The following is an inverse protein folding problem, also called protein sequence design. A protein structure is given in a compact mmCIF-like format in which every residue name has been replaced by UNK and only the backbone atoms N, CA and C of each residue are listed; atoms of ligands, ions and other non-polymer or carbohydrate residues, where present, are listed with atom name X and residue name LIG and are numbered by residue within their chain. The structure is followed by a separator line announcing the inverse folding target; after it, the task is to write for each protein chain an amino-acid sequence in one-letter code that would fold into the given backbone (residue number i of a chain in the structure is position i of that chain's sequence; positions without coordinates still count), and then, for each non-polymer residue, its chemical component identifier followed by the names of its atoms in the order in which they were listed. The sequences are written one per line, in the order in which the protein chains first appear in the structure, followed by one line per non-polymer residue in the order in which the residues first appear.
data_IF_956369825889
#
_entry.id   IF_956369825889
#
_cell.length_a   1.000
_cell.length_b   1.000
_cell.length_c   1.000
_cell.angle_alpha   90.00
_cell.angle_beta   90.00
_cell.angle_gamma   90.00
#
_symmetry.space_group_name_H-M   'P 1'
#
loop_
_entity.id
_entity.type
_entity.pdbx_description
1 polymer ?
#
# COMPACT_ATOMS: atom_id res chain seq x y z
N UNK A 1 -10.87 -9.85 -9.21
CA UNK A 1 -9.55 -10.29 -8.89
C UNK A 1 -9.16 -9.33 -7.75
N UNK A 2 -9.20 -10.36 -6.70
CA UNK A 2 -9.12 -10.64 -5.24
C UNK A 2 -7.68 -11.02 -5.11
N UNK A 3 -7.61 -10.52 -3.52
CA UNK A 3 -6.32 -10.42 -2.28
C UNK A 3 -5.75 -11.77 -2.60
N UNK A 4 -4.30 -11.93 -2.94
CA UNK A 4 -3.67 -13.55 -3.04
C UNK A 4 -3.78 -14.22 -1.30
N UNK A 5 -4.26 -13.23 -0.21
CA UNK A 5 -4.05 -13.70 1.10
C UNK A 5 -4.73 -12.89 1.35
N UNK A 6 -5.80 -12.93 2.62
CA UNK A 6 -6.19 -11.65 3.51
C UNK A 6 -5.76 -12.11 5.00
N UNK A 7 -5.02 -11.67 6.13
CA UNK A 7 -4.70 -11.54 7.29
C UNK A 7 -5.47 -11.28 8.55
N UNK A 8 -6.32 -12.13 9.70
CA UNK A 8 -6.92 -10.86 9.83
C UNK A 8 -6.99 -11.30 11.43
N UNK A 9 -6.42 -9.89 12.00
CA UNK A 9 -6.37 -9.98 13.28
C UNK A 9 -7.43 -9.58 14.03
N UNK A 10 -7.81 -10.74 14.93
CA UNK A 10 -8.98 -10.98 15.48
C UNK A 10 -8.82 -10.46 16.73
N UNK A 11 -7.82 -10.41 17.25
CA UNK A 11 -7.71 -9.40 18.96
C UNK A 11 -7.76 -8.05 18.80
N UNK A 12 -7.69 -7.29 17.70
CA UNK A 12 -7.70 -6.10 17.47
C UNK A 12 -8.61 -5.57 16.38
N UNK A 13 -9.43 -6.45 16.05
CA UNK A 13 -10.02 -5.97 14.32
C UNK A 13 -9.30 -5.20 13.40
N UNK A 14 -8.27 -5.99 13.02
CA UNK A 14 -7.65 -4.95 12.23
C UNK A 14 -7.31 -6.22 10.76
N UNK A 15 -7.49 -5.73 9.50
CA UNK A 15 -6.97 -6.07 8.03
C UNK A 15 -6.06 -6.28 7.49
N UNK A 16 -5.26 -7.29 7.48
CA UNK A 16 -3.86 -6.96 6.28
C UNK A 16 -4.16 -7.53 5.22
N UNK A 17 -4.31 -7.03 3.92
CA UNK A 17 -4.54 -7.77 2.24
C UNK A 17 -2.96 -7.86 1.79
N UNK A 18 -3.25 -8.86 1.13
CA UNK A 18 -1.84 -9.31 0.63
C UNK A 18 -2.14 -9.63 -1.12
N UNK A 19 -1.16 -8.55 -2.03
CA UNK A 19 -1.34 -8.81 -3.42
C UNK A 19 0.12 -9.42 -3.90
N UNK A 20 0.02 -10.18 -4.68
CA UNK A 20 1.53 -10.79 -5.16
C UNK A 20 1.33 -10.73 -6.56
N UNK A 21 0.37 -10.55 -7.34
CA UNK A 21 0.49 -9.74 -9.15
C UNK A 21 -0.58 -9.10 -8.82
N UNK A 22 -0.94 -7.61 -8.31
CA UNK A 22 -2.01 -6.78 -8.19
C UNK A 22 -2.63 -6.68 -9.65
N UNK A 23 -3.59 -6.58 -10.42
CA UNK A 23 -3.78 -6.17 -12.31
C UNK A 23 -4.59 -4.75 -11.95
N UNK A 24 -5.60 -4.41 -10.68
CA UNK A 24 -6.11 -2.90 -10.65
C UNK A 24 -6.05 -3.02 -8.79
N UNK A 25 -5.85 -1.84 -7.89
CA UNK A 25 -6.09 -2.06 -6.93
C UNK A 25 -7.28 -0.58 -6.61
N UNK A 26 -8.39 -0.44 -6.09
CA UNK A 26 -9.39 0.03 -5.85
C UNK A 26 -9.35 -0.20 -4.12
N UNK A 27 -8.53 1.23 -3.97
CA UNK A 27 -8.30 1.24 -2.49
C UNK A 27 -9.87 0.95 -1.44
N UNK A 28 -10.67 2.13 -2.07
CA UNK A 28 -12.09 1.98 -1.45
C UNK A 28 -12.82 0.59 -1.20
N UNK A 29 -12.96 -0.11 -2.68
CA UNK A 29 -13.21 -1.38 -2.60
C UNK A 29 -12.71 -2.68 -1.65
N UNK A 30 -11.31 -2.02 -1.09
CA UNK A 30 -10.88 -2.68 0.20
C UNK A 30 -11.24 -2.24 1.44
N UNK A 31 -11.38 -0.81 1.52
CA UNK A 31 -11.75 -0.56 2.98
C UNK A 31 -13.32 -0.72 2.97
N UNK A 32 -13.88 -1.07 1.89
CA UNK A 32 -15.51 -1.05 2.48
C UNK A 32 -15.78 -2.70 2.71
N UNK A 33 -15.15 -3.44 1.71
CA UNK A 33 -14.98 -5.16 2.13
C UNK A 33 -14.05 -5.36 3.47
N UNK A 34 -13.51 -4.15 4.58
CA UNK A 34 -12.82 -4.76 5.30
C UNK A 34 -13.85 -4.19 6.48
N UNK A 35 -14.31 -2.80 5.96
CA UNK A 35 -16.04 -2.25 7.06
C UNK A 35 -16.96 -3.09 7.15
N UNK A 36 -17.44 -3.53 6.20
CA UNK A 36 -18.74 -4.52 6.25
C UNK A 36 -18.35 -5.83 6.63
N UNK A 37 -16.95 -6.54 6.82
CA UNK A 37 -16.53 -7.41 7.65
C UNK A 37 -16.54 -7.15 9.48
N UNK A 38 -16.45 -5.75 9.71
CA UNK A 38 -16.17 -5.33 10.85
C UNK A 38 -14.94 -5.05 11.23
N UNK A 39 -13.91 -4.87 10.45
CA UNK A 39 -12.27 -4.68 10.37
C UNK A 39 -12.31 -3.43 9.97
N UNK A 40 -10.81 -2.66 10.51
CA UNK A 40 -10.28 -1.87 9.79
C UNK A 40 -9.00 -2.09 8.98
N UNK A 41 -9.00 -1.59 7.53
CA UNK A 41 -7.67 -2.14 6.26
C UNK A 41 -6.72 -1.06 7.17
N UNK A 42 -5.60 -1.97 7.76
CA UNK A 42 -4.13 -0.91 8.62
C UNK A 42 -3.11 -1.23 7.41
N UNK A 43 -2.88 -2.40 6.75
CA UNK A 43 -2.01 -2.90 6.35
C UNK A 43 -2.05 -3.80 4.43
N UNK A 44 -1.23 -3.07 3.58
CA UNK A 44 -1.29 -3.72 2.40
C UNK A 44 0.05 -4.24 2.43
N UNK A 45 0.39 -5.96 1.40
CA UNK A 45 1.42 -6.41 1.64
C UNK A 45 1.57 -6.39 -0.14
N UNK A 46 2.21 -5.92 -0.93
CA UNK A 46 2.75 -5.52 -2.21
C UNK A 46 4.14 -6.62 -2.35
N UNK A 47 3.70 -7.71 -3.58
CA UNK A 47 4.94 -8.06 -4.28
C UNK A 47 4.65 -7.03 -5.22
N UNK A 48 5.86 -6.46 -5.46
CA UNK A 48 6.09 -5.62 -6.76
C UNK A 48 7.01 -5.51 -7.21
N UNK A 49 7.39 -5.31 -8.54
CA UNK A 49 8.73 -4.91 -9.25
C UNK A 49 9.12 -3.28 -8.61
N UNK A 50 8.12 -2.66 -7.94
CA UNK A 50 7.98 -1.13 -7.88
C UNK A 50 9.26 -0.82 -7.51
N UNK A 51 9.60 0.40 -7.80
CA UNK A 51 10.97 1.47 -7.29
C UNK A 51 10.09 2.72 -6.65
N UNK A 52 10.98 3.16 -5.98
CA UNK A 52 10.34 4.03 -5.15
C UNK A 52 11.31 5.77 -6.14
N UNK A 53 10.08 6.60 -6.28
CA UNK A 53 10.42 8.06 -7.00
C UNK A 53 10.39 9.09 -6.08
N UNK A 54 11.39 10.13 -6.33
CA UNK A 54 11.00 11.33 -5.90
C UNK A 54 10.29 12.28 -6.68
N UNK A 55 9.22 13.15 -6.40
CA UNK A 55 8.54 13.86 -6.98
C UNK A 55 7.19 14.87 -6.38
N UNK A 56 7.37 15.86 -6.92
CA UNK A 56 6.29 16.97 -6.46
C UNK A 56 5.11 17.17 -6.44
N UNK A 57 4.43 16.51 -4.99
CA UNK A 57 2.42 16.71 -5.30
C UNK A 57 2.38 17.73 -5.16
N UNK A 58 1.46 17.87 -6.04
CA UNK A 58 0.94 19.01 -6.30
C UNK A 58 0.02 19.87 -5.12
N UNK A 59 -0.85 18.66 -4.85
CA UNK A 59 -1.54 18.79 -3.42
C UNK A 59 -0.60 19.26 -1.89
N UNK A 60 0.26 18.76 -1.81
CA UNK A 60 1.17 18.88 -0.39
C UNK A 60 1.83 20.29 -1.04
N UNK A 61 2.27 20.88 -2.56
CA UNK A 61 3.68 21.48 -2.67
C UNK A 61 4.73 21.09 -2.55
N UNK A 62 5.18 20.48 -2.13
CA UNK A 62 6.58 19.77 -1.33
C UNK A 62 6.77 18.31 -1.97
N UNK A 63 8.17 18.01 -2.52
CA UNK A 63 8.81 16.89 -2.59
C UNK A 63 8.56 15.63 -2.18
N UNK A 64 8.06 14.63 -2.69
CA UNK A 64 7.31 13.82 -2.00
C UNK A 64 7.73 12.02 -2.31
N UNK A 65 7.89 10.84 -1.52
CA UNK A 65 7.94 9.62 -2.36
C UNK A 65 6.89 8.80 -2.34
N UNK A 66 7.50 8.38 -3.86
CA UNK A 66 6.28 7.75 -4.64
C UNK A 66 6.40 6.13 -4.38
N UNK A 67 5.77 5.13 -3.81
CA UNK A 67 5.87 3.67 -4.47
C UNK A 67 5.19 3.96 -5.66
N UNK A 68 6.03 3.40 -6.81
CA UNK A 68 5.07 3.40 -8.50
C UNK A 68 5.04 2.21 -8.42
N UNK A 69 4.05 1.59 -8.90
CA UNK A 69 3.29 0.39 -8.80
C UNK A 69 2.95 0.34 -10.57
N UNK A 70 4.28 -0.04 -11.09
CA UNK A 70 4.21 -0.31 -12.65
C UNK A 70 2.77 -1.56 -13.64
N UNK A 71 2.59 -2.13 -12.77
CA UNK A 71 0.98 -3.28 -13.00
C UNK A 71 0.27 -2.84 -13.18
N UNK A 72 0.06 -1.82 -12.59
CA UNK A 72 -1.56 -1.07 -12.71
C UNK A 72 -1.46 0.63 -12.76
N UNK A 73 -0.73 1.04 -12.72
CA UNK A 73 -0.06 2.66 -13.29
C UNK A 73 -0.79 3.42 -11.88
N UNK A 74 -0.86 2.63 -10.67
CA UNK A 74 -0.82 3.68 -9.92
C UNK A 74 0.00 3.65 -8.85
N UNK A 75 0.28 4.91 -8.07
CA UNK A 75 1.39 5.14 -6.54
C UNK A 75 0.66 5.49 -5.46
N UNK A 76 1.72 5.64 -4.33
CA UNK A 76 1.09 5.54 -3.28
C UNK A 76 2.18 6.30 -2.90
N UNK A 77 1.98 6.98 -2.18
CA UNK A 77 2.90 8.59 -1.47
C UNK A 77 3.56 7.70 -0.11
N UNK A 78 4.91 7.83 0.08
CA UNK A 78 5.31 7.03 1.13
C UNK A 78 5.38 8.34 1.87
N UNK A 79 5.32 7.95 3.35
CA UNK A 79 5.54 9.38 4.56
C UNK A 79 7.27 8.67 4.78
N UNK A 80 8.09 10.03 4.14
CA UNK A 80 9.48 10.03 4.33
C UNK A 80 10.01 9.48 3.28
N UNK A 81 11.67 9.45 3.19
CA UNK A 81 12.21 9.07 2.36
C UNK A 81 12.57 6.89 2.89
N UNK A 82 12.07 6.20 1.71
CA UNK A 82 11.86 4.80 1.98
C UNK A 82 13.63 4.45 1.80
N UNK A 83 13.65 3.46 2.64
CA UNK A 83 15.07 3.40 3.04
C UNK A 83 15.15 1.97 2.08
N UNK A 84 14.66 1.99 1.54
CA UNK A 84 14.44 0.70 0.17
C UNK A 84 14.31 1.28 -1.18
N UNK A 85 14.82 0.77 -2.34
CA UNK A 85 14.47 1.03 -3.60
C UNK A 85 14.35 0.06 -5.09
N UNK A 86 14.43 -0.88 -4.20
CA UNK A 86 14.53 -2.32 -4.82
C UNK A 86 13.15 -2.98 -5.05
N UNK A 87 13.28 -3.92 -6.23
CA UNK A 87 12.21 -4.80 -6.47
C UNK A 87 12.11 -5.47 -5.12
N UNK A 88 10.78 -5.97 -4.90
CA UNK A 88 10.46 -7.10 -3.47
C UNK A 88 8.99 -6.64 -3.19
N UNK A 89 9.36 -7.65 -1.96
CA UNK A 89 7.74 -7.38 -1.56
C UNK A 89 7.86 -5.93 -0.28
N UNK A 90 7.23 -5.54 -0.40
CA UNK A 90 6.70 -4.47 0.50
C UNK A 90 5.63 -4.58 1.38
N UNK A 91 5.70 -4.54 2.67
CA UNK A 91 4.45 -4.26 3.73
C UNK A 91 4.18 -2.56 4.14
N UNK A 92 3.30 -2.38 3.72
CA UNK A 92 2.78 -0.95 3.78
C UNK A 92 1.82 -0.50 5.17
N UNK A 93 2.32 0.01 5.70
CA UNK A 93 1.09 0.73 6.67
C UNK A 93 0.43 1.71 6.43
N UNK A 94 -0.70 1.65 6.11
CA UNK A 94 -1.72 3.08 5.27
C UNK A 94 -2.13 4.08 6.22
N UNK A 95 -2.24 4.89 6.25
CA UNK A 95 -2.38 6.54 6.37
C UNK A 95 -3.39 7.02 5.49
N UNK A 96 -4.16 7.79 6.20
CA UNK A 96 -5.64 8.76 5.19
C UNK A 96 -6.29 8.04 3.99
N UNK A 97 -6.07 6.74 5.14
CA UNK A 97 -6.73 5.96 3.36
C UNK A 97 -8.16 6.08 3.02
N UNK A 98 -8.73 5.69 1.87
CA UNK A 98 -10.02 6.42 1.19
C UNK A 98 -9.87 8.18 0.86
N UNK A 99 -8.98 8.51 1.48
CA UNK A 99 -8.68 10.06 1.30
C UNK A 99 -8.42 10.24 -0.19
N UNK A 100 -7.90 11.76 -0.87
CA UNK A 100 -7.55 12.10 -1.56
C UNK A 100 -6.03 11.85 -1.93
N UNK A 101 -5.30 11.03 -1.04
CA UNK A 101 -4.04 11.79 -0.58
C UNK A 101 -3.27 10.26 0.47
N UNK A 102 -3.83 9.27 -0.42
CA UNK A 102 -3.59 7.71 0.69
C UNK A 102 -1.99 7.37 0.79
N UNK A 103 -1.29 8.14 1.97
CA UNK A 103 -0.11 7.60 2.29
C UNK A 103 0.03 6.65 2.90
N UNK A 104 1.26 5.68 3.06
CA UNK A 104 1.80 4.56 3.56
C UNK A 104 3.10 4.88 4.55
N UNK A 105 3.63 4.25 5.55
CA UNK A 105 4.53 3.68 6.17
C UNK A 105 4.99 2.48 5.62
N UNK A 106 6.20 2.46 5.44
CA UNK A 106 7.22 1.08 4.78
C UNK A 106 7.62 0.51 5.85
N UNK A 107 6.80 -0.88 6.40
CA UNK A 107 6.99 -1.17 7.86
C UNK A 107 8.02 -2.61 7.91
N UNK A 108 7.89 -3.25 6.55
CA UNK A 108 8.53 -4.02 6.08
C UNK A 108 8.89 -3.75 4.54
N UNK A 109 10.18 -4.72 4.19
CA UNK A 109 10.44 -4.96 2.87
C UNK A 109 11.54 -6.61 2.69
N UNK A 110 11.14 -6.99 2.24
CA UNK A 110 12.11 -8.25 1.48
C UNK A 110 12.06 -8.29 0.15
N UNK A 111 13.57 -8.81 -0.16
CA UNK A 111 13.87 -8.68 -1.34
C UNK A 111 13.19 -9.44 -2.48
N UNK A 112 12.66 -9.20 -3.84
CA UNK A 112 12.52 -10.84 -4.59
C UNK A 112 13.55 -11.92 -4.59
N UNK A 113 13.47 -12.85 -3.83
CA UNK A 113 14.51 -14.11 -4.31
C UNK A 113 14.51 -14.42 -5.86
#
# INVERSE_FOLDING_TARGET
MGADFVTLDTLISFASFGLDEPGRIVFADFDEAAADAGYELRELTLLLPGHALRERCERCASDVWWLQLDGIDQRIELRGEPSITGPGRYTLELHDWGGDHPRADVSGWQPAG
#
